data_IF_533620284358
#
_entry.id   IF_533620284358
#
_cell.length_a   1.000
_cell.length_b   1.000
_cell.length_c   1.000
_cell.angle_alpha   90.00
_cell.angle_beta   90.00
_cell.angle_gamma   90.00
#
_symmetry.space_group_name_H-M   'P 1'
#
loop_
_entity.id
_entity.type
_entity.pdbx_description
1 polymer ?
#
# COMPACT_ATOMS: atom_id res chain seq x y z
N UNK A 1 -16.91 9.46 -6.18
CA UNK A 1 -16.15 10.70 -7.09
C UNK A 1 -15.15 11.42 -6.40
N UNK A 2 -14.02 11.69 -6.86
CA UNK A 2 -13.08 12.20 -6.39
C UNK A 2 -13.34 13.87 -6.54
N UNK A 3 -12.64 14.80 -5.56
CA UNK A 3 -12.99 15.64 -5.71
C UNK A 3 -12.70 16.52 -7.02
N UNK A 4 -13.60 17.41 -7.66
CA UNK A 4 -12.90 17.97 -9.20
C UNK A 4 -11.72 18.90 -8.18
N UNK A 5 -10.69 18.66 -8.28
CA UNK A 5 -9.25 19.58 -8.25
C UNK A 5 -9.32 20.69 -9.21
N UNK A 6 -9.52 22.22 -9.40
CA UNK A 6 -9.63 22.65 -10.23
C UNK A 6 -7.81 22.43 -10.61
N UNK A 7 -8.45 22.62 -12.34
CA UNK A 7 -6.83 22.39 -12.71
C UNK A 7 -6.41 20.93 -13.12
N UNK A 8 -7.60 20.12 -12.97
CA UNK A 8 -6.91 18.86 -13.56
C UNK A 8 -7.88 18.30 -14.89
N UNK A 9 -6.73 17.67 -15.89
CA UNK A 9 -7.41 17.38 -17.14
C UNK A 9 -7.94 15.95 -16.99
N UNK A 10 -8.39 14.86 -16.08
CA UNK A 10 -8.92 14.36 -16.26
C UNK A 10 -9.72 14.24 -14.67
N UNK A 11 -11.18 13.73 -14.79
CA UNK A 11 -12.60 13.95 -13.88
C UNK A 11 -12.18 12.78 -13.16
N UNK A 12 -11.24 11.24 -13.01
CA UNK A 12 -11.25 10.61 -12.37
C UNK A 12 -9.99 10.51 -11.62
N UNK A 13 -9.36 9.66 -10.85
CA UNK A 13 -8.18 9.26 -10.11
C UNK A 13 -7.72 8.06 -9.99
N UNK A 14 -6.94 7.66 -11.29
CA UNK A 14 -6.44 6.39 -11.98
C UNK A 14 -4.76 5.55 -11.13
N UNK A 15 -4.76 4.64 -11.27
CA UNK A 15 -3.80 3.87 -11.30
C UNK A 15 -3.23 3.48 -12.55
N UNK A 16 -1.85 3.59 -12.49
CA UNK A 16 -1.47 3.42 -14.04
C UNK A 16 -0.16 2.34 -14.05
N UNK A 17 -0.32 1.66 -14.58
CA UNK A 17 1.36 0.68 -15.33
C UNK A 17 2.47 1.94 -16.38
N UNK A 18 3.18 2.30 -15.61
CA UNK A 18 4.23 2.49 -17.11
C UNK A 18 5.72 1.77 -17.15
N UNK A 19 6.05 1.26 -18.45
CA UNK A 19 6.86 0.76 -18.96
C UNK A 19 7.88 1.32 -18.89
N UNK A 20 9.36 0.68 -18.27
CA UNK A 20 10.43 0.88 -18.74
C UNK A 20 11.12 1.71 -18.91
N UNK A 21 10.94 2.18 -20.03
CA UNK A 21 11.17 2.40 -21.42
C UNK A 21 10.73 4.42 -21.27
N UNK A 22 9.44 4.25 -20.29
CA UNK A 22 8.76 5.41 -20.39
C UNK A 22 7.81 5.64 -21.57
N UNK A 23 7.61 5.07 -22.53
CA UNK A 23 6.82 4.49 -24.09
C UNK A 23 5.60 4.71 -23.76
N UNK A 24 5.35 4.02 -22.84
CA UNK A 24 3.76 3.55 -22.62
C UNK A 24 2.96 3.93 -21.11
N UNK A 25 2.43 4.21 -21.12
CA UNK A 25 1.33 4.57 -19.71
C UNK A 25 0.05 3.33 -20.35
N UNK A 26 -0.16 2.43 -19.13
CA UNK A 26 -1.42 1.73 -19.72
C UNK A 26 -2.46 2.18 -17.96
N UNK A 27 -3.58 2.43 -18.42
CA UNK A 27 -4.81 3.05 -17.06
C UNK A 27 -4.70 1.06 -16.29
N UNK A 28 -4.60 1.09 -15.30
CA UNK A 28 -5.45 -0.14 -14.35
C UNK A 28 -6.18 0.09 -13.96
N UNK A 29 -6.88 1.29 -13.36
CA UNK A 29 -8.01 1.29 -12.81
C UNK A 29 -8.23 2.79 -12.73
N UNK A 30 -10.01 3.10 -13.12
CA UNK A 30 -10.26 4.42 -12.97
C UNK A 30 -11.42 4.82 -12.01
N UNK A 31 -11.36 3.39 -11.14
CA UNK A 31 -12.67 3.53 -9.86
C UNK A 31 -12.33 4.00 -8.55
N UNK A 32 -11.19 4.23 -8.21
CA UNK A 32 -10.60 4.65 -6.57
C UNK A 32 -10.92 6.23 -6.71
N UNK A 33 -11.23 6.33 -5.67
CA UNK A 33 -11.82 7.36 -4.89
C UNK A 33 -10.45 8.31 -4.95
N UNK A 34 -9.33 7.94 -3.79
CA UNK A 34 -7.77 8.78 -3.71
C UNK A 34 -7.00 7.69 -3.82
N UNK A 35 -6.61 6.94 -4.67
CA UNK A 35 -5.45 5.89 -4.30
C UNK A 35 -4.15 5.96 -4.16
N UNK A 36 -3.43 5.65 -3.07
CA UNK A 36 -2.71 6.01 -2.83
C UNK A 36 -1.01 5.16 -2.50
N UNK A 37 -0.97 4.42 -1.56
CA UNK A 37 0.39 3.55 -1.17
C UNK A 37 -0.84 2.04 -2.48
N UNK A 38 0.57 1.76 -2.61
CA UNK A 38 0.44 0.59 -3.30
C UNK A 38 1.78 -0.80 -2.85
N UNK A 39 2.07 -1.26 -3.31
CA UNK A 39 2.34 -2.73 -2.76
C UNK A 39 2.48 -4.10 -3.72
N UNK A 40 3.47 -5.14 -3.78
CA UNK A 40 3.26 -6.28 -4.42
C UNK A 40 3.27 -7.35 -3.49
N UNK A 41 2.87 -8.46 -3.54
CA UNK A 41 3.07 -9.56 -2.62
C UNK A 41 4.59 -10.11 -3.14
N UNK A 42 5.41 -10.85 -1.93
CA UNK A 42 6.36 -11.10 -2.13
C UNK A 42 7.18 -11.97 -3.36
N UNK A 43 5.78 -12.85 -3.88
CA UNK A 43 5.88 -13.51 -5.56
C UNK A 43 5.68 -12.39 -6.76
N UNK A 44 5.25 -11.08 -6.64
CA UNK A 44 4.56 -10.47 -7.08
C UNK A 44 3.78 -11.39 -7.97
N UNK A 45 2.92 -11.67 -7.45
CA UNK A 45 1.59 -12.00 -8.32
C UNK A 45 0.11 -11.81 -8.02
N UNK A 46 0.69 -10.62 -6.98
CA UNK A 46 -0.56 -9.69 -6.42
C UNK A 46 -0.30 -8.23 -6.53
N UNK A 47 -0.86 -7.52 -7.06
CA UNK A 47 -0.47 -5.48 -6.52
C UNK A 47 -1.90 -5.52 -5.35
N UNK A 48 -1.69 -4.98 -4.81
CA UNK A 48 -1.98 -4.24 -3.44
C UNK A 48 -2.40 -2.65 -3.82
N UNK A 49 -3.83 -2.29 -3.81
CA UNK A 49 -3.84 -0.28 -3.86
C UNK A 49 -4.60 -0.17 -2.77
N UNK A 50 -4.43 0.56 -1.89
CA UNK A 50 -5.32 1.39 -1.36
C UNK A 50 -5.73 2.63 -1.29
N UNK A 51 -6.80 2.92 -1.11
CA UNK A 51 -7.53 4.40 -1.40
C UNK A 51 -7.76 4.82 0.11
N UNK A 52 -7.07 6.03 -0.05
CA UNK A 52 -7.38 7.17 1.46
C UNK A 52 -8.73 7.33 1.87
N UNK A 53 -9.59 7.79 0.90
CA UNK A 53 -10.91 8.07 0.90
C UNK A 53 -12.18 6.72 1.24
N UNK A 54 -11.47 6.06 0.78
CA UNK A 54 -12.38 4.58 0.28
C UNK A 54 -11.87 3.74 2.05
N UNK A 55 -10.99 3.77 2.45
CA UNK A 55 -10.67 3.48 3.30
C UNK A 55 -10.74 2.06 3.36
N UNK A 56 -9.94 1.70 2.21
CA UNK A 56 -9.70 0.15 2.46
C UNK A 56 -8.02 -0.38 1.18
N UNK A 57 -8.19 -1.46 0.87
CA UNK A 57 -6.69 -2.40 0.34
C UNK A 57 -8.13 -2.80 -0.51
N UNK A 58 -7.81 -2.90 -2.11
CA UNK A 58 -7.82 -3.58 -2.81
C UNK A 58 -6.89 -4.23 -3.14
N UNK A 59 -7.22 -5.77 -3.64
CA UNK A 59 -6.06 -6.61 -4.66
C UNK A 59 -6.41 -7.30 -6.31
N UNK A 60 -5.13 -7.32 -6.73
CA UNK A 60 -5.34 -7.55 -8.13
C UNK A 60 -4.90 -8.67 -8.41
N UNK A 61 -5.19 -9.85 -9.01
CA UNK A 61 -3.88 -10.94 -9.33
C UNK A 61 -3.33 -10.42 -10.48
N UNK A 62 -2.24 -10.34 -11.09
CA UNK A 62 -0.99 -10.36 -11.80
C UNK A 62 -0.97 -10.96 -12.78
N UNK A 63 -0.60 -10.87 -14.51
CA UNK A 63 -0.69 -12.25 -15.49
C UNK A 63 1.27 -11.80 -15.10
N UNK A 64 1.79 -13.01 -15.93
CA UNK A 64 3.37 -13.08 -16.43
C UNK A 64 4.21 -12.05 -16.51
N UNK A 65 3.37 -11.37 -17.21
CA UNK A 65 3.94 -10.07 -17.73
C UNK A 65 3.83 -8.84 -16.66
N UNK A 66 3.22 -8.79 -15.78
CA UNK A 66 3.03 -8.36 -14.51
C UNK A 66 2.04 -7.03 -14.90
N UNK A 67 0.78 -7.66 -16.00
CA UNK A 67 -0.21 -6.37 -15.72
C UNK A 67 -1.42 -7.21 -14.72
N UNK A 68 -2.15 -6.23 -14.06
CA UNK A 68 -3.44 -6.36 -13.24
C UNK A 68 -4.48 -7.19 -14.03
N UNK A 69 -4.80 -8.33 -13.57
CA UNK A 69 -5.88 -8.79 -13.89
C UNK A 69 -7.54 -8.17 -13.65
N UNK A 70 -8.05 -7.57 -14.38
CA UNK A 70 -8.58 -6.21 -13.48
C UNK A 70 -9.87 -7.33 -13.49
N UNK A 71 -10.51 -8.60 -13.97
CA UNK A 71 -11.31 -8.95 -13.19
C UNK A 71 -11.19 -10.13 -11.40
N UNK A 72 -9.73 -9.96 -11.21
CA UNK A 72 -9.76 -10.29 -10.07
C UNK A 72 -9.81 -9.18 -8.91
N UNK A 73 -9.95 -7.82 -9.29
CA UNK A 73 -10.20 -6.97 -8.59
C UNK A 73 -11.30 -7.00 -7.36
N UNK A 74 -10.56 -7.27 -6.13
CA UNK A 74 -11.76 -7.37 -5.05
C UNK A 74 -11.10 -6.64 -3.67
N UNK A 75 -11.86 -6.53 -3.04
CA UNK A 75 -11.45 -5.80 -1.58
C UNK A 75 -10.66 -6.95 -0.71
N UNK A 76 -9.49 -6.37 -0.27
CA UNK A 76 -8.67 -7.53 0.57
C UNK A 76 -8.69 -6.87 1.98
N UNK A 77 -9.03 -6.06 2.20
CA UNK A 77 -9.05 -5.50 3.69
C UNK A 77 -9.63 -4.15 4.04
N UNK A 78 -10.86 -3.80 4.73
CA UNK A 78 -11.66 -2.73 5.22
C UNK A 78 -10.72 -2.08 6.08
N UNK A 79 -9.87 -0.83 6.34
CA UNK A 79 -9.13 -0.31 7.19
C UNK A 79 -9.86 1.10 7.94
N UNK A 80 -10.95 0.77 8.07
CA UNK A 80 -12.18 1.50 8.63
C UNK A 80 -12.35 1.81 10.14
N UNK A 81 -12.25 2.47 10.77
CA UNK A 81 -12.56 2.36 12.44
C UNK A 81 -12.52 3.57 12.89
N UNK A 82 -12.83 4.28 14.29
CA UNK A 82 -13.47 5.25 14.87
C UNK A 82 -12.11 6.20 15.34
N UNK A 83 -10.64 5.88 15.16
CA UNK A 83 -9.05 6.34 15.38
C UNK A 83 -8.83 7.26 14.52
N UNK A 84 -8.40 8.47 14.73
CA UNK A 84 -7.80 8.81 13.75
C UNK A 84 -6.79 8.02 12.60
N UNK A 85 -6.45 8.40 11.44
CA UNK A 85 -5.48 7.82 10.41
C UNK A 85 -6.56 7.16 9.56
N UNK A 86 -5.73 7.44 8.42
CA UNK A 86 -6.44 7.46 7.09
C UNK A 86 -5.45 5.91 6.32
N UNK A 87 -5.36 5.24 5.45
CA UNK A 87 -4.50 4.87 4.42
C UNK A 87 -3.62 5.62 3.37
N UNK A 88 -2.58 5.51 4.05
CA UNK A 88 -1.25 5.91 2.94
C UNK A 88 -0.02 5.14 2.68
N UNK A 89 0.89 5.22 3.13
CA UNK A 89 1.99 4.28 2.56
C UNK A 89 1.40 2.92 2.87
N UNK A 90 2.52 1.87 2.39
CA UNK A 90 2.00 0.51 2.65
C UNK A 90 3.64 0.11 1.97
N UNK A 91 3.78 -1.36 2.43
CA UNK A 91 4.58 -2.45 2.68
C UNK A 91 4.37 -3.62 3.12
N UNK A 92 5.15 -5.02 2.42
CA UNK A 92 4.89 -6.18 2.77
C UNK A 92 5.77 -6.36 2.90
N UNK A 93 5.66 -7.52 4.24
CA UNK A 93 7.12 -8.48 4.37
C UNK A 93 7.15 -9.85 3.62
N UNK A 94 8.17 -10.48 3.81
CA UNK A 94 8.68 -11.78 3.75
C UNK A 94 7.62 -12.77 3.59
N UNK A 95 6.86 -12.64 4.66
CA UNK A 95 5.57 -13.73 4.88
C UNK A 95 4.29 -13.06 4.11
N UNK A 96 4.38 -12.15 3.35
CA UNK A 96 3.33 -11.67 2.93
C UNK A 96 1.97 -10.64 3.50
N UNK A 97 2.69 -10.08 4.63
CA UNK A 97 2.11 -9.56 5.47
C UNK A 97 1.95 -8.29 4.86
N UNK A 98 0.59 -7.47 4.74
CA UNK A 98 0.41 -6.24 4.35
C UNK A 98 0.50 -5.09 5.50
N UNK A 99 1.66 -4.10 5.80
CA UNK A 99 1.20 -3.01 6.53
C UNK A 99 1.45 -1.89 5.47
N UNK A 100 0.00 -1.32 6.25
CA UNK A 100 -0.46 -0.14 5.77
C UNK A 100 -1.09 0.88 6.84
N UNK A 101 -0.45 2.09 6.87
CA UNK A 101 -1.38 2.97 7.46
C UNK A 101 -2.88 3.21 7.51
N UNK A 102 -3.38 3.35 8.77
CA UNK A 102 -4.95 3.11 9.26
C UNK A 102 -5.00 3.67 10.29
N UNK A 103 -6.57 3.33 10.31
CA UNK A 103 -7.35 4.04 11.85
C UNK A 103 -6.31 3.71 13.24
N UNK A 104 -5.59 4.26 13.77
CA UNK A 104 -5.13 4.26 15.01
C UNK A 104 -3.75 4.06 15.01
N UNK A 105 -3.08 3.31 13.77
CA UNK A 105 -1.97 3.08 13.35
C UNK A 105 -1.52 2.26 12.15
N UNK A 106 -0.45 1.68 11.96
CA UNK A 106 0.09 0.97 11.09
C UNK A 106 -0.90 -0.31 11.55
N UNK A 107 -1.92 -0.61 10.40
CA UNK A 107 -2.53 -1.78 10.44
C UNK A 107 -1.34 -3.44 10.09
N UNK A 108 -1.45 -4.19 10.59
CA UNK A 108 -0.55 -5.79 10.08
C UNK A 108 -1.95 -6.66 9.36
N UNK A 109 -1.58 -6.95 8.14
CA UNK A 109 -3.15 -7.58 7.77
C UNK A 109 -2.18 -8.63 7.09
N UNK A 110 -2.74 -10.30 6.97
CA UNK A 110 -2.49 -11.58 6.45
C UNK A 110 -2.24 -11.45 5.07
N UNK A 111 -1.88 -12.72 4.05
CA UNK A 111 -2.17 -12.61 2.86
C UNK A 111 -3.43 -12.85 2.20
N UNK A 112 -4.20 -13.49 3.29
CA UNK A 112 -5.95 -13.51 3.32
C UNK A 112 -6.69 -12.70 3.67
N UNK A 113 -6.10 -11.44 3.71
CA UNK A 113 -6.88 -9.79 4.30
C UNK A 113 -6.97 -10.13 5.49
N UNK A 114 -6.74 -10.93 6.53
CA UNK A 114 -7.26 -11.04 8.20
C UNK A 114 -6.46 -9.65 8.77
N UNK A 115 -7.34 -8.72 9.41
CA UNK A 115 -6.63 -8.18 10.46
C UNK A 115 -5.86 -8.43 11.75
N UNK A 116 -4.53 -8.74 11.46
CA UNK A 116 -3.87 -9.32 12.68
C UNK A 116 -3.69 -8.38 13.82
N UNK A 117 -3.56 -7.18 13.67
CA UNK A 117 -3.69 -6.21 14.72
C UNK A 117 -2.84 -4.35 14.54
N UNK A 118 -2.53 -3.88 15.03
CA UNK A 118 -2.51 -2.24 14.81
C UNK A 118 -1.25 -1.98 15.55
N UNK A 119 -0.21 -1.79 15.20
CA UNK A 119 1.41 -1.23 15.86
C UNK A 119 1.04 0.28 15.90
N UNK A 120 0.61 0.36 17.00
CA UNK A 120 0.10 1.70 17.70
C UNK A 120 1.64 2.84 17.86
N UNK A 121 1.24 3.96 17.61
CA UNK A 121 2.91 4.45 17.53
C UNK A 121 2.31 6.31 18.26
N UNK A 122 1.04 6.33 18.66
CA UNK A 122 0.56 7.54 19.51
C UNK A 122 0.84 9.10 18.35
N UNK A 123 0.76 8.64 17.56
CA UNK A 123 0.63 9.77 16.65
C UNK A 123 -0.80 9.06 15.93
N UNK A 124 -1.47 10.75 15.08
CA UNK A 124 -2.70 10.27 14.51
C UNK A 124 -2.72 9.55 12.96
N UNK A 125 -1.39 9.25 12.68
CA UNK A 125 -1.51 8.56 11.30
C UNK A 125 -0.31 8.47 10.74
N UNK A 126 0.40 7.34 10.08
CA UNK A 126 1.57 6.58 9.10
C UNK A 126 1.29 7.56 7.99
N UNK A 127 2.27 7.92 7.17
CA UNK A 127 2.06 8.53 6.39
C UNK A 127 2.87 7.55 5.52
N UNK A 128 4.50 7.17 5.71
CA UNK A 128 4.78 5.85 5.48
C UNK A 128 5.58 5.27 5.54
N UNK A 129 6.14 4.34 5.11
CA UNK A 129 6.98 3.46 5.69
C UNK A 129 7.96 2.67 4.89
N UNK A 130 8.94 2.00 5.54
CA UNK A 130 10.14 0.92 4.81
C UNK A 130 10.79 -0.27 5.55
N UNK A 131 11.02 -0.97 5.24
CA UNK A 131 11.97 -2.06 5.60
C UNK A 131 13.42 -1.56 5.61
N UNK A 132 14.41 -1.50 6.87
CA UNK A 132 15.97 -1.19 7.11
C UNK A 132 16.03 -2.46 8.09
N UNK A 133 17.42 -1.42 8.40
CA UNK A 133 18.79 -2.30 9.11
C UNK A 133 19.42 -3.12 8.65
N UNK A 134 20.11 -4.06 8.98
CA UNK A 134 21.34 -4.97 8.50
C UNK A 134 20.74 -6.25 7.90
N UNK A 135 19.29 -6.76 8.34
CA UNK A 135 18.60 -7.62 7.94
C UNK A 135 17.41 -7.70 7.80
N UNK A 136 17.03 -6.18 7.37
CA UNK A 136 15.71 -5.85 7.13
C UNK A 136 14.64 -6.47 7.81
N UNK A 137 14.56 -6.67 9.15
CA UNK A 137 13.88 -6.63 10.19
C UNK A 137 13.62 -5.53 10.62
N UNK A 138 13.81 -3.73 10.38
CA UNK A 138 13.57 -3.15 11.30
C UNK A 138 12.52 -2.01 10.45
N UNK A 139 11.25 -1.87 10.44
CA UNK A 139 10.20 -1.08 9.98
C UNK A 139 10.43 0.32 10.58
N UNK A 140 11.22 1.00 9.75
CA UNK A 140 11.14 2.43 9.80
C UNK A 140 9.64 2.99 9.45
N UNK A 141 8.77 4.29 10.00
CA UNK A 141 7.81 4.88 9.73
C UNK A 141 7.83 6.98 9.91
N UNK A 142 7.59 6.83 8.75
CA UNK A 142 6.70 8.38 9.00
C UNK A 142 5.73 8.25 9.33
N UNK A 143 4.97 9.95 10.15
CA UNK A 143 4.00 10.04 10.49
C UNK A 143 4.17 11.61 10.14
N UNK A 144 3.14 12.48 10.32
CA UNK A 144 3.18 13.93 10.12
C UNK A 144 4.18 15.11 10.64
N UNK A 145 4.96 14.63 11.59
CA UNK A 145 5.66 15.19 12.35
C UNK A 145 6.94 14.41 13.30
N UNK A 146 6.95 13.41 12.88
CA UNK A 146 7.83 12.23 13.22
C UNK A 146 8.26 11.01 12.14
N UNK A 147 9.62 10.60 12.25
CA UNK A 147 10.09 9.59 12.19
C UNK A 147 9.86 8.35 13.55
N UNK A 148 9.81 7.36 13.32
CA UNK A 148 10.03 6.13 14.28
C UNK A 148 10.62 4.56 13.48
N UNK A 149 10.57 3.55 14.09
CA UNK A 149 11.47 2.57 13.90
C UNK A 149 10.50 1.65 14.80
N UNK A 150 10.54 0.31 14.78
CA UNK A 150 10.44 -0.60 15.45
C UNK A 150 10.72 -1.99 14.82
N UNK A 151 11.85 -2.79 15.41
CA UNK A 151 12.15 -4.01 15.42
C UNK A 151 11.08 -5.04 15.28
N UNK A 152 11.27 -5.82 14.39
CA UNK A 152 9.94 -6.70 14.01
C UNK A 152 10.83 -8.23 14.49
N UNK A 153 9.80 -9.51 14.21
CA UNK A 153 10.39 -10.40 14.33
C UNK A 153 10.37 -10.97 12.81
N UNK A 154 9.74 -10.55 11.93
CA UNK A 154 9.64 -10.91 10.50
C UNK A 154 10.94 -9.71 9.76
N UNK A 155 10.78 -10.52 8.49
CA UNK A 155 11.44 -9.10 7.15
C UNK A 155 11.01 -8.27 6.27
N UNK A 156 11.60 -7.58 5.85
CA UNK A 156 11.04 -6.89 4.77
C UNK A 156 11.29 -7.11 3.72
N UNK A 157 10.76 -7.47 2.51
CA UNK A 157 11.21 -8.20 1.30
C UNK A 157 12.41 -7.61 0.58
N UNK A 158 13.36 -8.15 0.60
CA UNK A 158 14.74 -8.18 0.03
C UNK A 158 15.11 -6.81 -1.27
N UNK A 159 15.64 -5.81 -0.86
CA UNK A 159 15.76 -5.10 -1.93
C UNK A 159 16.87 -5.77 -3.34
N UNK A 160 16.66 -6.15 -4.38
CA UNK A 160 17.53 -6.30 -5.33
C UNK A 160 18.98 -5.39 -5.02
N UNK A 161 19.94 -6.09 -4.89
CA UNK A 161 21.44 -5.29 -5.53
C UNK A 161 20.89 -4.77 -6.49
N UNK A 162 21.67 -3.37 -6.61
CA UNK A 162 21.54 -2.40 -7.81
C UNK A 162 22.73 -3.23 -8.65
N UNK A 163 22.59 -3.63 -10.11
CA UNK A 163 23.37 -3.90 -10.68
C UNK A 163 24.25 -2.87 -11.61
#
# INVERSE_FOLDING_TARGET
PGFPTPGLDLDFNGVYQVTPDLGTITLISWDFSRPNGLAFSPDENVLYVNDTRQRHIRAFDLEPNGMPLIATDRLFCDLGGDRPGNPDGMKVDAEGNVYCGGSGGIWVIDPSGKHLGTLIHGEAGTTNMAWGGSDSSTLYFTTRHTLGSIDLKTRGIAVPARR
#
